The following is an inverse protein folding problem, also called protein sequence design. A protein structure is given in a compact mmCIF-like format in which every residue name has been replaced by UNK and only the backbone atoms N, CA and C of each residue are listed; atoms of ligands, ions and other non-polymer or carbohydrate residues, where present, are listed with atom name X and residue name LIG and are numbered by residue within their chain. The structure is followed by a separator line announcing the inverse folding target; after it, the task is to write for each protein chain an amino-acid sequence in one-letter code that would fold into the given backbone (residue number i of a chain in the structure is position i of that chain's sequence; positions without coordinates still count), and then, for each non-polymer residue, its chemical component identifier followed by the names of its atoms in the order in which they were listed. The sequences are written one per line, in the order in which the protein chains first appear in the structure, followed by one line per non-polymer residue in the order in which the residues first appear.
data_IF_729370389467
#
_entry.id   IF_729370389467
#
_cell.length_a   1.000
_cell.length_b   1.000
_cell.length_c   1.000
_cell.angle_alpha   90.00
_cell.angle_beta   90.00
_cell.angle_gamma   90.00
#
_symmetry.space_group_name_H-M   'P 1'
#
loop_
_entity.id
_entity.type
_entity.pdbx_description
1 polymer ?
#
# COMPACT_ATOMS: atom_id res chain seq x y z
N UNK A 1 10.50 -0.37 -3.37
CA UNK A 1 11.09 -1.89 -5.08
C UNK A 1 12.48 -1.47 -5.67
N UNK A 2 13.54 -2.38 -5.41
CA UNK A 2 14.54 -2.49 -6.32
C UNK A 2 14.86 -3.38 -7.43
N UNK A 3 15.11 -2.71 -8.80
CA UNK A 3 15.59 -3.96 -9.57
C UNK A 3 16.80 -4.07 -9.75
N UNK A 4 17.49 -5.62 -9.78
CA UNK A 4 18.97 -5.75 -9.23
C UNK A 4 19.81 -5.67 -10.38
N UNK A 5 19.39 -5.33 -12.03
CA UNK A 5 20.20 -5.15 -12.89
C UNK A 5 19.22 -4.29 -13.69
N UNK A 6 19.49 -4.00 -14.65
CA UNK A 6 18.85 -2.96 -15.62
C UNK A 6 18.43 -3.75 -17.02
N UNK A 7 18.34 -5.59 -17.23
CA UNK A 7 18.07 -6.18 -17.67
C UNK A 7 16.53 -6.29 -17.71
N UNK A 8 15.86 -6.69 -18.63
CA UNK A 8 14.16 -7.10 -18.67
C UNK A 8 14.21 -8.17 -17.53
N UNK A 9 15.01 -9.30 -17.50
CA UNK A 9 14.80 -9.86 -16.41
C UNK A 9 15.45 -9.53 -15.25
N UNK A 10 15.43 -8.58 -14.36
CA UNK A 10 16.07 -8.66 -13.19
C UNK A 10 15.40 -8.70 -12.25
N UNK A 11 15.55 -9.28 -11.26
CA UNK A 11 15.29 -10.01 -10.20
C UNK A 11 14.69 -8.57 -9.27
N UNK A 12 13.50 -8.46 -8.84
CA UNK A 12 12.81 -7.69 -7.97
C UNK A 12 13.23 -7.50 -6.52
N UNK A 13 13.10 -7.58 -5.83
CA UNK A 13 13.94 -6.93 -4.11
C UNK A 13 12.88 -6.02 -3.64
N UNK A 14 12.13 -6.32 -2.85
CA UNK A 14 11.73 -5.59 -1.17
C UNK A 14 12.69 -4.75 -0.66
N UNK A 15 13.14 -3.86 -0.61
CA UNK A 15 14.10 -3.01 -0.08
C UNK A 15 13.32 -1.93 0.88
N UNK A 16 14.22 -1.11 1.94
CA UNK A 16 13.68 -0.42 2.68
C UNK A 16 12.56 -0.97 3.86
N UNK A 17 13.39 -1.57 4.91
CA UNK A 17 12.51 -2.34 6.37
C UNK A 17 12.48 -1.29 6.85
N UNK A 18 13.04 0.01 6.95
CA UNK A 18 12.65 0.78 8.06
C UNK A 18 11.49 1.54 8.73
N UNK A 19 10.50 1.12 8.94
CA UNK A 19 8.85 0.81 9.39
C UNK A 19 8.32 -0.26 9.29
N UNK A 20 9.22 -1.63 9.14
CA UNK A 20 8.67 -3.05 9.52
C UNK A 20 8.92 -3.50 11.23
N UNK A 21 7.74 -3.90 11.48
CA UNK A 21 7.21 -4.25 12.72
C UNK A 21 7.30 -5.77 13.26
N UNK A 22 8.22 -6.50 14.01
CA UNK A 22 7.59 -7.46 14.20
C UNK A 22 6.81 -7.97 15.08
N UNK A 23 5.69 -8.79 14.29
CA UNK A 23 4.34 -9.14 14.77
C UNK A 23 5.18 -10.79 15.24
N UNK A 24 4.60 -11.17 16.61
CA UNK A 24 4.88 -12.61 17.52
C UNK A 24 3.67 -12.98 17.42
N UNK A 25 2.85 -13.09 17.13
CA UNK A 25 1.35 -13.11 17.01
C UNK A 25 0.18 -12.98 16.03
N UNK A 26 -0.51 -13.57 15.60
CA UNK A 26 -1.59 -13.17 14.68
C UNK A 26 -2.68 -12.24 14.69
N UNK A 27 -2.38 -11.22 16.25
CA UNK A 27 -3.69 -10.24 16.74
C UNK A 27 -3.21 -9.56 15.96
N UNK A 28 -4.32 -8.06 16.12
CA UNK A 28 -3.66 -6.66 15.85
C UNK A 28 -3.32 -6.15 17.34
N UNK A 29 -1.93 -5.73 16.86
CA UNK A 29 -1.19 -5.17 17.89
C UNK A 29 -0.97 -3.60 17.83
N UNK A 30 -0.81 -3.46 16.44
CA UNK A 30 -0.61 -2.15 16.30
C UNK A 30 -1.29 -1.23 16.14
N UNK A 31 -1.44 0.23 16.22
CA UNK A 31 -1.77 1.18 15.38
C UNK A 31 -1.17 2.62 15.06
N UNK A 32 -0.02 2.46 15.17
CA UNK A 32 0.97 3.32 14.94
C UNK A 32 1.07 3.90 13.41
N UNK A 33 0.64 5.49 12.73
CA UNK A 33 0.09 5.63 11.45
C UNK A 33 1.52 6.06 10.82
N UNK A 34 1.89 5.27 9.82
CA UNK A 34 3.58 5.53 9.45
C UNK A 34 3.42 4.61 7.69
N UNK A 35 4.22 5.36 7.03
CA UNK A 35 3.90 5.69 5.51
C UNK A 35 3.41 6.51 4.98
N UNK A 36 3.30 6.20 3.67
CA UNK A 36 2.47 7.07 2.34
C UNK A 36 1.45 6.83 2.48
N UNK A 37 0.04 7.85 2.22
CA UNK A 37 -1.08 7.78 2.40
C UNK A 37 -1.81 6.54 1.43
N UNK A 38 -1.23 6.97 0.25
CA UNK A 38 -1.70 6.53 -1.18
C UNK A 38 -1.42 4.56 -1.12
N UNK A 39 -0.65 4.26 -0.21
CA UNK A 39 -0.26 2.68 -0.01
C UNK A 39 -0.57 2.08 1.12
N UNK A 40 -1.21 2.96 1.98
CA UNK A 40 -2.31 2.58 3.47
C UNK A 40 -3.43 1.98 3.55
N UNK A 41 -3.59 0.95 4.20
CA UNK A 41 -5.04 0.04 4.04
C UNK A 41 -5.99 0.92 5.25
N UNK A 42 -7.27 0.69 4.56
CA UNK A 42 -8.49 1.56 5.21
C UNK A 42 -7.86 1.19 6.90
N UNK A 43 -8.29 0.30 7.20
CA UNK A 43 -7.65 0.08 8.59
C UNK A 43 -6.71 0.89 9.31
N UNK A 44 -5.60 1.12 8.65
CA UNK A 44 -4.83 1.83 8.97
C UNK A 44 -4.85 3.47 9.07
N UNK A 45 -5.80 3.78 8.40
CA UNK A 45 -6.56 5.18 8.23
C UNK A 45 -7.65 5.53 9.14
N UNK A 46 -8.45 4.43 9.47
CA UNK A 46 -9.48 4.27 10.41
C UNK A 46 -8.80 4.28 12.23
N UNK A 47 -7.37 4.12 12.27
CA UNK A 47 -6.82 4.05 13.29
C UNK A 47 -6.92 2.38 14.37
N UNK A 48 -7.57 1.30 13.06
CA UNK A 48 -8.44 0.17 13.70
C UNK A 48 -6.99 -0.76 14.18
N UNK A 49 -6.80 -1.56 15.02
CA UNK A 49 -5.73 -2.39 15.13
C UNK A 49 -5.72 -3.53 13.99
N UNK A 50 -4.45 -3.23 12.91
CA UNK A 50 -4.40 -4.32 11.92
C UNK A 50 -2.94 -5.15 12.25
N UNK A 51 -2.83 -6.02 11.00
CA UNK A 51 -1.99 -7.39 10.87
C UNK A 51 -1.52 -7.47 9.60
N UNK A 52 -1.07 -8.34 8.86
CA UNK A 52 -0.15 -8.40 7.95
C UNK A 52 -0.68 -7.97 6.70
N UNK A 53 -2.28 -8.72 7.13
CA UNK A 53 -3.34 -7.96 5.50
C UNK A 53 -2.95 -6.58 5.16
N UNK A 54 -2.44 -5.78 6.00
CA UNK A 54 -2.40 -4.34 5.10
C UNK A 54 -1.13 -4.45 4.30
N UNK A 55 -0.14 -5.51 4.43
CA UNK A 55 0.63 -5.10 3.57
C UNK A 55 0.45 -6.15 1.76
N UNK A 56 -0.79 -6.99 1.86
CA UNK A 56 -1.44 -7.05 0.63
C UNK A 56 -2.00 -6.74 0.01
N UNK A 57 -2.73 -5.12 0.46
CA UNK A 57 -3.47 -4.21 0.11
C UNK A 57 -2.39 -3.24 -0.52
N UNK A 58 -0.90 -2.95 -0.23
CA UNK A 58 0.22 -2.29 -0.30
C UNK A 58 0.39 -2.60 -1.80
N UNK A 59 0.83 -4.39 -1.74
CA UNK A 59 0.56 -4.85 -3.06
C UNK A 59 0.16 -5.01 -3.82
N UNK A 60 -1.08 -4.71 -3.65
CA UNK A 60 -2.56 -4.54 -4.69
C UNK A 60 -2.19 -3.03 -5.05
N UNK A 61 -1.92 -2.27 -4.22
CA UNK A 61 -1.78 -0.83 -4.94
C UNK A 61 -0.22 -0.73 -5.98
N UNK A 62 0.89 -1.68 -6.02
CA UNK A 62 1.46 -1.48 -6.05
C UNK A 62 1.29 -2.14 -7.73
N UNK A 63 0.91 -3.39 -7.40
CA UNK A 63 0.49 -4.24 -8.88
C UNK A 63 -0.87 -3.43 -9.77
N UNK A 64 -1.32 -2.46 -9.24
CA UNK A 64 -2.36 -1.69 -10.15
C UNK A 64 -1.71 -0.26 -10.92
N UNK A 65 -1.13 -0.41 -10.03
CA UNK A 65 0.24 0.91 -10.62
C UNK A 65 1.02 0.32 -11.73
N UNK A 66 1.56 -1.02 -11.30
CA UNK A 66 2.25 -1.41 -12.73
C UNK A 66 1.69 -1.59 -13.68
N UNK A 67 0.48 -2.18 -13.71
CA UNK A 67 -0.48 -2.43 -14.76
C UNK A 67 -1.42 -1.06 -15.57
N UNK A 68 -1.78 -0.39 -14.38
CA UNK A 68 -1.92 0.92 -15.31
C UNK A 68 -1.68 2.15 -15.65
N UNK A 69 -0.24 2.05 -14.80
CA UNK A 69 0.47 3.06 -15.65
C UNK A 69 0.24 4.37 -13.68
N UNK A 70 -0.58 4.03 -13.38
CA UNK A 70 -1.30 4.91 -12.04
C UNK A 70 -1.33 4.96 -11.14
N UNK A 71 -1.64 5.26 -10.15
CA UNK A 71 -2.56 4.81 -8.45
C UNK A 71 -3.72 4.71 -8.92
N UNK A 72 -4.23 3.55 -8.28
CA UNK A 72 -5.61 3.71 -7.75
C UNK A 72 -6.48 4.17 -7.24
N UNK A 73 -5.71 5.00 -6.05
CA UNK A 73 -6.38 6.05 -5.25
C UNK A 73 -5.02 7.50 -5.42
N UNK A 74 -5.72 8.35 -6.05
CA UNK A 74 -5.19 9.88 -5.67
C UNK A 74 -6.12 10.76 -5.82
N UNK A 75 -5.76 11.55 -5.19
CA UNK A 75 -6.19 13.22 -4.75
C UNK A 75 -5.50 14.08 -4.25
N UNK A 76 -5.65 15.33 -4.59
CA UNK A 76 -5.13 16.92 -3.87
C UNK A 76 -4.78 16.80 -2.77
N UNK A 77 -5.94 16.72 -1.91
CA UNK A 77 -6.97 16.58 -0.90
C UNK A 77 -6.37 15.14 0.22
N UNK A 78 -5.56 15.71 1.30
CA UNK A 78 -5.34 14.47 1.94
C UNK A 78 -6.46 13.44 2.52
N UNK A 79 -7.47 14.47 3.03
CA UNK A 79 -9.11 13.50 3.36
C UNK A 79 -9.91 13.48 2.46
N UNK A 80 -9.65 13.67 1.24
CA UNK A 80 -10.57 13.08 0.04
C UNK A 80 -9.74 11.68 -0.53
N UNK A 81 -8.68 11.86 -0.48
CA UNK A 81 -7.56 10.34 -0.73
C UNK A 81 -8.22 9.13 0.51
N UNK A 82 -7.86 9.80 1.58
CA UNK A 82 -8.45 8.38 2.84
C UNK A 82 -9.50 8.34 2.58
N UNK A 83 -10.54 9.42 2.26
CA UNK A 83 -12.22 8.65 2.07
C UNK A 83 -11.95 7.74 0.80
N UNK A 84 -11.44 8.13 -0.19
CA UNK A 84 -11.25 7.24 -1.46
C UNK A 84 -10.99 6.08 -1.20
N UNK A 85 -10.04 6.01 -0.43
CA UNK A 85 -9.28 4.30 0.15
C UNK A 85 -10.29 4.14 1.47
N UNK A 86 -10.63 4.74 2.24
CA UNK A 86 -11.78 3.55 2.92
C UNK A 86 -12.91 3.49 2.35
N UNK A 87 -13.19 3.96 1.46
CA UNK A 87 -14.60 3.66 0.44
C UNK A 87 -14.37 2.63 -0.40
N UNK A 88 -12.62 2.30 -1.23
CA UNK A 88 -12.80 1.42 -1.91
C UNK A 88 -13.32 1.57 -3.13
N UNK A 89 -13.30 3.39 -3.40
CA UNK A 89 -13.28 3.81 -4.74
C UNK A 89 -11.92 4.03 -5.60
N UNK A 90 -11.91 2.97 -6.46
CA UNK A 90 -10.79 3.00 -7.51
C UNK A 90 -11.37 3.11 -8.65
N UNK A 91 -11.10 3.59 -9.64
CA UNK A 91 -11.69 3.55 -11.07
C UNK A 91 -10.87 2.79 -11.71
N UNK A 92 -10.78 1.45 -12.29
CA UNK A 92 -10.23 0.45 -13.01
C UNK A 92 -10.22 1.57 -14.66
N UNK A 93 -9.54 1.75 -14.94
CA UNK A 93 -9.12 2.61 -16.29
C UNK A 93 -9.13 1.23 -17.40
N UNK A 94 -10.23 1.06 -17.92
CA UNK A 94 -10.71 -0.13 -19.24
C UNK A 94 -10.25 0.60 -20.35
N UNK A 95 -8.97 -0.14 -20.92
CA UNK A 95 -8.92 0.43 -22.39
C UNK A 95 -9.91 0.03 -23.23
#
# INVERSE_FOLDING_TARGET
LLLTSRNADAEIKVADFGLAIRVRDDRPHWNGLAGTYAYMAPEMLQGIAYTKAVDMWSMGVILYLLLSGHPPFWDKDEEMLKAKIIRGDYRVSCF
#
